data_IF_649347003569
#
_entry.id   IF_649347003569
#
_cell.length_a   1.000
_cell.length_b   1.000
_cell.length_c   1.000
_cell.angle_alpha   90.00
_cell.angle_beta   90.00
_cell.angle_gamma   90.00
#
_symmetry.space_group_name_H-M   'P 1'
#
loop_
_entity.id
_entity.type
_entity.pdbx_description
1 polymer ?
#
# COMPACT_ATOMS: atom_id res chain seq x y z
N UNK A 1 -36.01 49.77 66.89
CA UNK A 1 -34.89 50.69 67.19
C UNK A 1 -34.49 51.26 66.94
N UNK A 2 -33.62 52.05 66.59
CA UNK A 2 -32.04 53.07 66.39
C UNK A 2 -31.08 52.13 65.75
N UNK A 3 -31.05 53.06 64.09
CA UNK A 3 -29.30 53.33 64.06
C UNK A 3 -27.98 53.15 64.80
N UNK A 4 -27.23 52.84 64.61
CA UNK A 4 -25.72 53.32 64.35
C UNK A 4 -24.88 53.10 63.71
N UNK A 5 -24.26 53.38 62.61
CA UNK A 5 -22.77 53.47 61.90
C UNK A 5 -21.70 54.12 62.86
N UNK A 6 -20.13 53.93 62.50
CA UNK A 6 -19.25 53.14 61.41
C UNK A 6 -18.23 52.19 62.35
N UNK A 7 -17.42 51.62 61.63
CA UNK A 7 -15.94 51.26 61.98
C UNK A 7 -15.02 50.62 61.17
N UNK A 8 -13.86 50.95 60.78
CA UNK A 8 -12.52 50.55 59.65
C UNK A 8 -12.53 49.22 59.53
N UNK A 9 -12.09 48.32 59.14
CA UNK A 9 -10.22 47.95 59.02
C UNK A 9 -10.20 47.15 57.95
N UNK A 10 -9.49 47.35 57.10
CA UNK A 10 -9.03 46.08 56.09
C UNK A 10 -8.15 44.46 57.19
N UNK A 11 -8.39 43.18 56.08
CA UNK A 11 -7.70 42.69 55.54
C UNK A 11 -7.83 41.68 54.67
N UNK A 12 -7.79 41.47 53.34
CA UNK A 12 -6.83 40.44 52.80
C UNK A 12 -7.91 38.78 52.69
N UNK A 13 -8.39 39.10 51.57
CA UNK A 13 -8.36 37.47 50.64
C UNK A 13 -9.50 37.14 49.81
N UNK A 14 -9.34 36.81 48.39
CA UNK A 14 -9.97 36.29 47.38
C UNK A 14 -11.58 36.08 47.13
N UNK A 15 -12.04 36.57 46.53
CA UNK A 15 -12.58 36.15 45.11
C UNK A 15 -12.60 36.39 43.84
N UNK A 16 -12.64 35.96 42.48
CA UNK A 16 -12.95 36.61 41.06
C UNK A 16 -13.53 37.54 40.83
N UNK A 17 -13.75 38.40 40.06
CA UNK A 17 -14.25 38.66 38.33
C UNK A 17 -13.86 39.17 37.45
N UNK A 18 -13.33 38.31 36.19
CA UNK A 18 -14.19 38.09 35.15
C UNK A 18 -14.59 39.34 34.87
N UNK A 19 -13.70 40.19 33.91
CA UNK A 19 -14.74 40.77 32.50
C UNK A 19 -13.32 40.55 31.54
N UNK A 20 -13.28 40.74 30.05
CA UNK A 20 -13.32 41.38 29.10
C UNK A 20 -12.17 41.36 28.37
N UNK A 21 -12.04 40.86 27.08
CA UNK A 21 -10.99 42.05 25.89
C UNK A 21 -9.29 41.30 25.72
N UNK A 22 -9.52 40.14 25.23
CA UNK A 22 -8.20 40.10 24.30
C UNK A 22 -8.78 40.14 22.56
N UNK A 23 -8.65 41.27 22.40
CA UNK A 23 -8.62 41.19 20.96
C UNK A 23 -7.30 41.03 20.10
N UNK A 24 -7.38 40.08 19.82
CA UNK A 24 -5.78 39.49 19.17
C UNK A 24 -6.50 39.61 17.57
N UNK A 25 -6.03 39.89 16.67
CA UNK A 25 -6.25 40.03 14.88
C UNK A 25 -6.01 38.32 15.05
N UNK A 26 -7.28 38.15 13.49
CA UNK A 26 -7.58 36.95 13.02
C UNK A 26 -6.34 36.24 12.45
N UNK A 27 -6.43 34.96 13.06
CA UNK A 27 -5.83 33.73 12.22
C UNK A 27 -6.01 34.05 10.93
N UNK A 28 -4.70 33.71 10.00
CA UNK A 28 -4.61 33.77 8.55
C UNK A 28 -5.42 32.69 8.19
N UNK A 29 -6.44 32.43 7.49
CA UNK A 29 -7.29 31.57 6.77
C UNK A 29 -6.28 30.67 6.26
N UNK A 30 -6.39 29.13 7.10
CA UNK A 30 -5.63 28.15 6.55
C UNK A 30 -5.48 27.55 5.09
N UNK A 31 -4.38 27.70 4.39
CA UNK A 31 -3.78 27.50 2.95
C UNK A 31 -5.07 26.42 2.48
N UNK A 32 -5.70 26.47 1.70
CA UNK A 32 -6.02 25.55 0.83
C UNK A 32 -5.70 24.08 0.75
N UNK A 33 -6.07 23.12 1.28
CA UNK A 33 -5.64 22.36 1.19
C UNK A 33 -5.09 22.09 0.08
N UNK A 34 -3.55 21.11 -0.48
CA UNK A 34 -3.26 20.96 -1.29
C UNK A 34 -4.56 20.07 -2.27
N UNK A 35 -4.44 20.45 -3.64
CA UNK A 35 -5.42 19.46 -4.58
C UNK A 35 -5.00 18.14 -4.34
N UNK A 36 -6.19 17.03 -4.43
CA UNK A 36 -5.23 15.46 -4.33
C UNK A 36 -4.28 15.96 -5.67
N UNK A 37 -3.23 15.12 -5.55
CA UNK A 37 -2.56 14.76 -6.57
C UNK A 37 -3.13 14.23 -7.70
N UNK A 38 -2.59 14.63 -9.22
CA UNK A 38 -3.23 14.72 -10.63
C UNK A 38 -3.31 13.23 -10.29
N UNK A 39 -4.39 12.19 -10.59
CA UNK A 39 -4.77 10.45 -10.66
C UNK A 39 -4.07 10.60 -12.37
N UNK A 40 -3.12 10.02 -12.12
CA UNK A 40 -2.74 9.63 -12.90
C UNK A 40 -3.55 8.16 -13.45
N UNK A 41 -3.82 8.61 -14.66
CA UNK A 41 -5.19 7.47 -15.20
C UNK A 41 -4.23 6.73 -16.67
N UNK A 42 -3.52 5.65 -15.64
CA UNK A 42 -2.76 4.96 -16.75
C UNK A 42 -3.51 4.31 -17.54
N UNK A 43 -2.97 3.75 -19.05
CA UNK A 43 -3.65 3.37 -20.06
C UNK A 43 -3.04 2.07 -19.84
N UNK A 44 -2.07 1.55 -19.29
CA UNK A 44 -1.15 0.50 -19.37
C UNK A 44 -0.98 -0.39 -18.42
N UNK A 45 -2.10 -0.62 -17.57
CA UNK A 45 -2.46 -1.68 -16.03
C UNK A 45 -2.66 -2.82 -16.17
N UNK A 46 -2.19 -3.53 -15.36
CA UNK A 46 -2.34 -4.86 -15.29
C UNK A 46 -1.16 -5.75 -14.21
N UNK A 47 -0.96 -7.20 -14.28
CA UNK A 47 -0.12 -7.46 -13.28
C UNK A 47 0.57 -8.55 -14.23
N UNK A 48 2.06 -8.11 -14.16
CA UNK A 48 2.78 -8.24 -15.19
C UNK A 48 3.66 -9.49 -14.66
N UNK A 49 4.67 -10.84 -15.00
CA UNK A 49 5.33 -11.61 -14.49
C UNK A 49 6.24 -12.09 -16.01
N UNK A 50 7.59 -12.11 -15.73
CA UNK A 50 8.59 -13.06 -16.31
C UNK A 50 9.85 -12.63 -15.20
N UNK A 51 10.98 -12.34 -16.04
CA UNK A 51 12.33 -12.64 -15.00
C UNK A 51 13.39 -11.23 -15.64
N UNK A 52 14.19 -10.92 -14.89
CA UNK A 52 15.38 -10.26 -14.58
C UNK A 52 16.74 -11.37 -15.21
N UNK A 53 17.47 -10.97 -16.00
CA UNK A 53 18.79 -11.41 -16.35
C UNK A 53 19.56 -10.56 -15.96
N UNK A 54 20.26 -11.32 -15.29
CA UNK A 54 21.09 -10.23 -14.20
C UNK A 54 22.72 -10.12 -14.80
N UNK A 55 23.42 -9.28 -14.89
CA UNK A 55 24.72 -9.22 -15.56
C UNK A 55 25.89 -10.36 -15.39
N UNK A 56 25.45 -11.46 -14.20
CA UNK A 56 26.01 -12.13 -13.59
C UNK A 56 25.37 -13.70 -14.44
N UNK A 57 24.54 -13.53 -15.69
CA UNK A 57 23.41 -14.29 -16.33
C UNK A 57 22.60 -15.50 -14.91
N UNK A 58 22.34 -14.65 -13.53
CA UNK A 58 21.42 -15.30 -12.79
C UNK A 58 20.08 -15.20 -13.40
N UNK A 59 18.75 -15.84 -13.15
CA UNK A 59 17.81 -15.80 -13.16
C UNK A 59 17.04 -15.29 -12.06
N UNK A 60 16.17 -14.49 -12.21
CA UNK A 60 15.17 -13.90 -11.13
C UNK A 60 13.90 -13.41 -11.87
N UNK A 61 12.67 -14.08 -10.85
CA UNK A 61 11.42 -13.69 -11.28
C UNK A 61 10.94 -12.44 -11.16
N UNK A 62 10.26 -11.58 -11.88
CA UNK A 62 9.73 -9.95 -11.67
C UNK A 62 8.28 -10.27 -11.64
N UNK A 63 7.24 -9.58 -10.97
CA UNK A 63 5.89 -9.62 -10.61
C UNK A 63 5.99 -7.64 -10.73
N UNK A 64 5.09 -7.47 -11.53
CA UNK A 64 4.79 -5.89 -11.34
C UNK A 64 3.84 -5.59 -11.43
N UNK A 65 2.88 -5.26 -10.91
CA UNK A 65 1.23 -4.75 -10.42
C UNK A 65 1.41 -3.53 -10.38
N UNK A 66 0.78 -2.77 -12.11
CA UNK A 66 0.37 -1.32 -12.36
C UNK A 66 -1.43 -1.33 -12.02
N UNK A 67 -1.39 -0.08 -11.34
CA UNK A 67 -2.46 0.15 -11.26
C UNK A 67 -3.54 1.40 -11.48
N UNK A 68 -4.27 1.44 -11.86
CA UNK A 68 -5.11 2.57 -12.94
C UNK A 68 -4.69 3.56 -12.49
N UNK A 69 -4.59 4.41 -11.05
CA UNK A 69 -4.51 5.23 -10.20
C UNK A 69 -3.05 5.77 -10.34
N UNK A 70 -2.45 4.94 -10.67
CA UNK A 70 -0.86 4.66 -10.69
C UNK A 70 0.07 4.37 -10.02
N UNK A 71 -0.22 4.01 -8.94
CA UNK A 71 0.08 2.90 -7.46
C UNK A 71 0.69 1.37 -8.40
N UNK A 72 1.93 1.53 -7.85
CA UNK A 72 2.98 0.08 -8.53
C UNK A 72 3.47 -0.73 -7.44
N UNK A 73 3.22 -1.86 -7.25
CA UNK A 73 4.16 -2.73 -6.78
C UNK A 73 4.86 -3.31 -7.75
N UNK A 74 6.35 -3.91 -7.04
CA UNK A 74 7.27 -4.44 -7.86
C UNK A 74 7.58 -5.65 -6.79
N UNK A 75 7.75 -7.12 -6.94
CA UNK A 75 8.41 -7.91 -6.33
C UNK A 75 9.08 -8.19 -7.46
N UNK A 76 10.38 -8.50 -6.91
CA UNK A 76 11.44 -9.66 -7.54
C UNK A 76 12.04 -10.74 -6.46
N UNK A 77 12.20 -11.89 -6.88
CA UNK A 77 12.05 -13.45 -6.41
C UNK A 77 13.56 -13.65 -7.40
N UNK A 78 14.27 -14.51 -6.07
CA UNK A 78 15.91 -14.83 -6.73
C UNK A 78 16.13 -16.77 -5.97
N UNK A 79 15.73 -17.33 -6.96
CA UNK A 79 16.45 -18.48 -6.86
C UNK A 79 15.49 -19.08 -5.50
N UNK A 80 14.31 -19.51 -5.82
CA UNK A 80 13.29 -20.65 -5.02
C UNK A 80 13.19 -20.48 -3.64
N UNK A 81 13.35 -19.06 -3.20
CA UNK A 81 12.53 -18.66 -1.68
C UNK A 81 11.06 -18.38 -2.37
N UNK A 82 10.20 -19.12 -0.98
CA UNK A 82 8.71 -19.06 -1.24
C UNK A 82 8.63 -17.18 -0.57
N UNK A 83 9.45 -16.48 -1.02
CA UNK A 83 9.13 -14.84 -0.50
C UNK A 83 10.09 -14.35 -1.33
N UNK A 84 9.48 -13.00 -1.86
CA UNK A 84 10.47 -12.23 -2.96
C UNK A 84 11.65 -11.51 -2.02
N UNK A 85 12.66 -11.09 -2.80
CA UNK A 85 14.15 -10.89 -2.20
C UNK A 85 13.47 -9.35 -2.22
N UNK A 86 13.09 -8.64 -2.69
CA UNK A 86 12.81 -7.03 -3.12
C UNK A 86 11.23 -6.90 -3.11
N UNK A 87 10.38 -6.28 -2.78
CA UNK A 87 9.87 -5.79 -3.25
C UNK A 87 9.85 -3.78 -2.80
N UNK A 88 9.25 -3.56 -3.67
CA UNK A 88 8.86 -1.52 -4.29
C UNK A 88 7.63 -1.49 -4.07
N UNK A 89 7.53 -0.32 -3.36
CA UNK A 89 6.34 0.35 -3.74
C UNK A 89 6.33 1.61 -4.12
N UNK A 90 4.93 2.22 -4.77
CA UNK A 90 5.47 3.53 -5.33
C UNK A 90 4.21 4.06 -6.08
N UNK A 91 4.36 5.06 -6.81
CA UNK A 91 3.94 6.00 -8.11
C UNK A 91 4.89 6.10 -9.06
N UNK A 92 3.66 5.40 -10.31
CA UNK A 92 3.68 5.51 -11.44
C UNK A 92 3.14 6.16 -12.51
N UNK A 93 4.09 7.16 -13.22
CA UNK A 93 2.89 8.02 -13.95
C UNK A 93 4.04 7.75 -15.14
N UNK A 94 3.30 8.21 -16.49
CA UNK A 94 3.79 8.09 -17.91
C UNK A 94 3.70 9.34 -18.23
N UNK A 95 4.86 9.12 -19.37
CA UNK A 95 5.60 10.65 -19.97
C UNK A 95 6.55 9.87 -21.35
N UNK A 96 5.82 10.71 -22.65
CA UNK A 96 6.70 10.27 -23.79
C UNK A 96 6.46 8.48 -24.15
N UNK A 97 5.53 7.83 -23.67
CA UNK A 97 5.75 6.49 -23.96
C UNK A 97 6.43 5.49 -22.83
N UNK A 98 6.86 6.37 -22.16
CA UNK A 98 7.51 5.80 -20.73
C UNK A 98 6.94 5.76 -19.43
N UNK A 99 6.91 4.62 -18.76
CA UNK A 99 6.23 4.68 -17.36
C UNK A 99 7.21 4.99 -16.23
N UNK A 100 7.11 6.43 -15.50
CA UNK A 100 7.94 5.93 -14.83
C UNK A 100 7.72 6.08 -13.27
N UNK A 101 8.90 5.07 -12.32
CA UNK A 101 8.25 4.62 -11.78
C UNK A 101 8.84 5.43 -9.95
N UNK A 102 8.71 5.67 -9.33
CA UNK A 102 9.04 6.37 -8.13
C UNK A 102 8.55 5.73 -6.62
N UNK A 103 9.37 5.20 -5.71
CA UNK A 103 9.03 4.48 -4.56
C UNK A 103 10.41 4.40 -3.37
N UNK A 104 9.92 3.04 -2.46
CA UNK A 104 10.87 2.66 -2.01
C UNK A 104 11.12 1.13 -1.89
N UNK A 105 12.26 0.62 -1.47
CA UNK A 105 12.52 -0.63 -1.17
C UNK A 105 11.48 -0.85 0.32
N UNK A 106 10.53 -1.86 0.71
CA UNK A 106 9.68 -1.91 1.54
C UNK A 106 10.59 -2.59 2.86
N UNK A 107 11.69 -3.30 2.84
CA UNK A 107 12.88 -3.73 3.98
C UNK A 107 13.43 -2.54 4.47
N UNK A 108 14.72 -1.44 3.64
CA UNK A 108 15.28 -0.50 4.23
C UNK A 108 14.77 0.70 4.10
N UNK A 109 13.79 0.86 3.12
CA UNK A 109 13.34 2.38 2.84
C UNK A 109 14.05 2.87 2.30
N UNK A 110 14.84 2.25 1.08
CA UNK A 110 15.98 3.11 0.27
C UNK A 110 15.11 3.54 -1.17
N UNK A 111 15.07 5.12 -1.24
CA UNK A 111 14.56 5.37 -2.67
C UNK A 111 15.17 4.58 -3.69
N UNK A 112 14.12 4.41 -4.97
CA UNK A 112 14.24 3.47 -5.89
C UNK A 112 12.98 4.31 -6.82
N UNK A 113 14.02 4.68 -8.60
CA UNK A 113 13.53 5.09 -9.57
C UNK A 113 13.95 4.11 -10.64
N UNK A 114 13.03 3.69 -10.94
CA UNK A 114 12.86 2.68 -12.04
C UNK A 114 11.93 3.33 -13.47
N UNK A 115 12.44 3.11 -14.58
CA UNK A 115 11.84 3.23 -15.85
C UNK A 115 11.49 2.41 -16.64
N UNK A 116 10.12 2.18 -17.12
CA UNK A 116 9.72 0.96 -17.77
C UNK A 116 8.86 1.51 -18.99
N UNK A 117 8.76 0.67 -19.94
CA UNK A 117 8.80 0.73 -21.34
C UNK A 117 7.32 -0.65 -21.94
N UNK A 118 6.18 -0.39 -21.85
CA UNK A 118 5.08 -1.42 -22.70
C UNK A 118 5.32 -1.51 -24.01
N UNK A 119 5.58 -2.64 -24.75
CA UNK A 119 5.36 -3.03 -25.96
C UNK A 119 4.55 -4.09 -26.00
N UNK A 120 3.39 -4.09 -26.70
CA UNK A 120 2.89 -5.66 -27.42
C UNK A 120 2.17 -6.11 -26.08
N UNK A 121 2.27 -5.90 -24.74
CA UNK A 121 1.29 -6.37 -23.81
C UNK A 121 2.66 -7.03 -22.52
N UNK A 122 3.83 -6.67 -23.66
CA UNK A 122 5.46 -7.09 -22.75
C UNK A 122 5.51 -5.50 -22.15
N UNK A 123 6.49 -5.38 -20.54
CA UNK A 123 6.67 -4.75 -19.68
C UNK A 123 8.22 -5.08 -19.78
N UNK A 124 8.89 -4.16 -20.34
CA UNK A 124 10.92 -4.05 -20.03
C UNK A 124 10.88 -2.91 -19.45
N UNK A 125 12.34 -3.17 -19.15
CA UNK A 125 12.98 -2.26 -18.16
C UNK A 125 14.40 -2.81 -17.79
N UNK A 126 15.59 -1.34 -17.54
CA UNK A 126 17.05 -2.03 -16.74
C UNK A 126 16.58 -1.60 -15.35
N UNK A 127 17.10 -3.11 -14.78
CA UNK A 127 17.17 -2.50 -12.99
C UNK A 127 18.61 -2.49 -12.56
N UNK A 128 18.65 -1.30 -11.49
CA UNK A 128 19.70 -1.86 -10.54
C UNK A 128 19.61 -1.75 -9.23
N UNK A 129 19.36 -2.12 -8.22
CA UNK A 129 19.00 -2.41 -7.31
C UNK A 129 19.52 -3.29 -6.02
N UNK A 130 20.21 -2.63 -5.08
CA UNK A 130 20.39 -3.74 -3.80
C UNK A 130 21.73 -5.17 -4.09
N UNK A 131 22.58 -4.70 -5.09
CA UNK A 131 23.50 -4.99 -5.80
C UNK A 131 22.65 -6.46 -6.96
N UNK A 132 21.57 -6.41 -7.03
CA UNK A 132 21.19 -6.96 -8.19
C UNK A 132 20.84 -5.59 -9.85
N UNK A 133 21.94 -6.11 -10.37
CA UNK A 133 21.58 -5.26 -11.95
C UNK A 133 21.00 -6.20 -13.17
N UNK A 134 20.40 -5.83 -14.22
CA UNK A 134 19.97 -6.32 -15.32
C UNK A 134 19.07 -6.06 -16.10
N UNK A 135 18.65 -6.67 -17.19
CA UNK A 135 16.94 -6.02 -17.97
C UNK A 135 16.40 -6.99 -17.41
N UNK A 136 15.02 -6.59 -17.15
CA UNK A 136 13.95 -7.18 -16.72
C UNK A 136 13.05 -7.54 -18.13
N UNK A 137 11.96 -8.61 -18.06
CA UNK A 137 11.21 -8.64 -19.09
C UNK A 137 9.79 -9.31 -18.34
N UNK A 138 8.54 -8.77 -18.60
CA UNK A 138 7.59 -9.81 -17.99
C UNK A 138 6.14 -9.04 -18.90
N UNK A 139 6.06 -10.65 -19.14
CA UNK A 139 4.30 -10.08 -19.91
C UNK A 139 3.34 -10.01 -19.04
N UNK A 140 2.30 -9.84 -19.69
CA UNK A 140 0.89 -9.61 -19.18
C UNK A 140 0.62 -11.09 -19.18
N UNK A 141 0.14 -11.34 -17.25
CA UNK A 141 -0.27 -12.55 -16.81
C UNK A 141 -2.01 -12.74 -17.55
N UNK A 142 -1.90 -13.88 -17.92
CA UNK A 142 -3.40 -14.22 -18.81
C UNK A 142 -4.34 -14.00 -17.49
N UNK A 143 -4.08 -14.57 -15.95
CA UNK A 143 -4.80 -14.31 -14.96
C UNK A 143 -5.13 -12.44 -14.53
N UNK A 144 -4.62 -11.22 -15.12
CA UNK A 144 -4.63 -10.25 -14.85
C UNK A 144 -6.00 -9.89 -15.61
N UNK A 145 -6.94 -10.32 -16.01
CA UNK A 145 -8.36 -10.19 -17.01
C UNK A 145 -9.26 -10.15 -15.61
N UNK A 146 -10.31 -9.30 -15.65
CA UNK A 146 -11.14 -8.86 -14.57
C UNK A 146 -12.23 -10.38 -14.29
N UNK A 147 -12.22 -11.11 -13.51
CA UNK A 147 -12.93 -12.53 -13.29
C UNK A 147 -13.69 -11.91 -11.83
N UNK A 148 -13.65 -11.02 -10.77
CA UNK A 148 -14.59 -10.82 -9.71
C UNK A 148 -13.77 -11.03 -8.54
N UNK A 149 -13.90 -10.45 -7.40
CA UNK A 149 -13.35 -9.73 -6.41
C UNK A 149 -13.19 -11.09 -5.58
N UNK A 150 -11.49 -11.15 -4.70
CA UNK A 150 -11.51 -12.31 -4.05
C UNK A 150 -12.58 -12.46 -3.14
N UNK A 151 -13.10 -14.15 -2.54
CA UNK A 151 -13.96 -14.01 -2.08
C UNK A 151 -12.91 -15.93 -0.92
N UNK A 152 -13.34 -15.44 0.42
CA UNK A 152 -12.95 -17.08 1.42
C UNK A 152 -11.75 -16.60 2.10
N UNK A 153 -11.41 -17.68 2.60
CA UNK A 153 -10.57 -17.73 3.79
C UNK A 153 -9.33 -18.08 3.13
N UNK A 154 -7.94 -17.47 3.25
CA UNK A 154 -6.56 -17.56 2.48
C UNK A 154 -5.58 -17.57 3.49
N UNK A 155 -4.56 -18.40 3.78
CA UNK A 155 -3.76 -18.84 4.83
C UNK A 155 -2.69 -19.05 4.21
N UNK A 156 -1.63 -18.52 4.85
CA UNK A 156 -0.25 -19.49 4.71
C UNK A 156 0.22 -20.59 5.06
N UNK A 157 0.83 -21.21 4.40
CA UNK A 157 1.53 -22.53 4.54
C UNK A 157 2.70 -22.28 5.97
N UNK A 158 3.52 -21.66 5.42
CA UNK A 158 4.63 -21.65 6.45
C UNK A 158 4.33 -21.05 8.10
N UNK A 159 3.41 -20.18 8.41
CA UNK A 159 3.02 -19.33 9.47
C UNK A 159 4.01 -18.45 9.68
N UNK A 160 4.78 -17.50 8.99
CA UNK A 160 5.94 -16.26 9.30
C UNK A 160 5.48 -15.49 9.00
N UNK A 161 5.36 -14.28 10.00
CA UNK A 161 5.20 -13.06 9.47
C UNK A 161 3.76 -12.30 10.03
N UNK A 162 3.08 -12.77 11.08
CA UNK A 162 2.06 -12.23 11.35
C UNK A 162 0.31 -12.76 10.84
N UNK A 163 0.66 -12.92 9.48
CA UNK A 163 -0.40 -13.01 8.36
C UNK A 163 -0.63 -14.86 8.33
N UNK A 164 -0.90 -15.48 9.13
CA UNK A 164 -1.59 -16.91 8.87
C UNK A 164 -2.50 -17.02 8.55
N UNK A 165 -4.11 -16.49 8.56
CA UNK A 165 -4.86 -16.38 7.86
C UNK A 165 -5.97 -15.14 7.85
N UNK A 166 -6.15 -14.89 6.43
CA UNK A 166 -7.11 -13.76 5.96
C UNK A 166 -8.40 -13.89 5.09
N UNK A 167 -9.36 -13.87 6.24
CA UNK A 167 -10.70 -13.79 5.15
C UNK A 167 -11.56 -12.65 4.49
N UNK A 168 -11.77 -12.90 3.30
CA UNK A 168 -12.68 -11.47 2.73
C UNK A 168 -13.88 -12.14 2.22
N UNK A 169 -14.66 -11.14 2.85
CA UNK A 169 -16.17 -11.30 2.87
C UNK A 169 -16.30 -11.03 1.25
N UNK A 170 -18.19 -10.99 0.79
CA UNK A 170 -18.44 -10.92 -0.85
C UNK A 170 -18.45 -9.44 -0.41
N UNK A 171 -18.47 -8.53 0.35
CA UNK A 171 -18.50 -7.22 0.71
C UNK A 171 -16.82 -6.29 0.22
N UNK A 172 -16.21 -7.30 0.44
CA UNK A 172 -14.90 -6.59 0.69
C UNK A 172 -14.64 -6.64 2.12
N UNK A 173 -15.47 -6.79 2.85
CA UNK A 173 -14.63 -6.37 4.47
C UNK A 173 -13.65 -7.82 4.40
N UNK A 174 -12.66 -7.19 5.16
CA UNK A 174 -11.32 -8.09 5.12
C UNK A 174 -11.16 -8.35 6.77
N UNK A 175 -10.91 -9.61 7.45
CA UNK A 175 -10.73 -9.89 8.79
C UNK A 175 -8.92 -10.61 9.07
N UNK A 176 -8.32 -10.09 9.52
CA UNK A 176 -6.76 -10.91 10.00
C UNK A 176 -7.23 -12.12 11.60
N UNK A 177 -7.29 -13.36 11.60
CA UNK A 177 -7.23 -14.10 12.75
C UNK A 177 -5.61 -14.58 12.53
N UNK A 178 -5.38 -13.96 13.52
CA UNK A 178 -4.08 -14.90 14.13
C UNK A 178 -2.54 -15.07 13.80
N UNK A 179 -1.61 -14.57 14.11
CA UNK A 179 -1.11 -14.44 15.58
C UNK A 179 -1.95 -12.84 16.24
N UNK A 180 -2.30 -11.71 15.00
CA UNK A 180 -2.77 -10.78 14.69
C UNK A 180 -4.22 -10.62 14.20
N UNK A 181 -4.16 -9.51 14.85
CA UNK A 181 -6.14 -9.66 15.17
C UNK A 181 -6.38 -8.24 14.51
N UNK A 182 -7.04 -7.82 13.85
CA UNK A 182 -7.36 -6.90 12.61
C UNK A 182 -8.41 -7.27 11.75
N UNK A 183 -8.80 -5.83 10.94
CA UNK A 183 -9.84 -5.76 10.06
C UNK A 183 -9.40 -4.53 8.87
N UNK A 184 -10.17 -5.03 7.99
CA UNK A 184 -10.01 -3.84 6.55
C UNK A 184 -11.09 -4.03 5.59
N UNK A 185 -10.37 -3.55 4.87
CA UNK A 185 -11.34 -3.97 3.62
C UNK A 185 -10.66 -3.77 1.83
N UNK A 186 -11.05 -4.53 0.97
CA UNK A 186 -10.65 -4.85 -0.16
C UNK A 186 -11.00 -4.00 -1.29
N UNK A 187 -10.52 -3.02 -2.15
CA UNK A 187 -11.26 -2.35 -3.20
C UNK A 187 -11.09 -3.03 -4.40
N UNK A 188 -11.46 -2.44 -5.22
CA UNK A 188 -10.92 -2.90 -6.72
C UNK A 188 -9.85 -1.63 -6.67
N UNK A 189 -8.69 -1.56 -7.07
CA UNK A 189 -7.94 -0.67 -7.63
C UNK A 189 -7.57 -0.49 -8.95
N UNK A 190 -8.30 -1.51 -9.76
CA UNK A 190 -8.51 -1.38 -10.90
C UNK A 190 -9.74 -2.14 -11.54
N UNK A 191 -10.65 -2.01 -12.00
CA UNK A 191 -12.03 -2.82 -12.05
C UNK A 191 -11.81 -3.60 -13.54
N UNK A 192 -11.30 -3.23 -14.89
CA UNK A 192 -10.75 -3.75 -15.85
C UNK A 192 -9.83 -5.12 -15.85
N UNK A 193 -8.63 -5.30 -14.52
CA UNK A 193 -8.47 -6.11 -14.35
C UNK A 193 -8.31 -6.66 -12.66
N UNK A 194 -7.91 -7.70 -12.89
CA UNK A 194 -7.60 -8.31 -11.48
C UNK A 194 -6.85 -7.88 -10.00
N UNK A 195 -6.96 -6.68 -10.36
CA UNK A 195 -6.19 -5.62 -9.17
C UNK A 195 -7.08 -5.32 -8.19
N UNK A 196 -6.09 -5.51 -6.78
CA UNK A 196 -7.22 -4.82 -5.61
C UNK A 196 -6.22 -4.64 -4.49
N UNK A 197 -7.21 -2.93 -3.75
CA UNK A 197 -6.19 -2.83 -2.79
C UNK A 197 -6.49 -3.17 -1.57
N UNK A 198 -5.57 -3.79 -1.36
CA UNK A 198 -5.90 -4.17 0.62
C UNK A 198 -5.73 -2.80 1.85
N UNK A 199 -6.49 -2.71 2.23
CA UNK A 199 -6.41 -1.86 3.32
C UNK A 199 -6.58 -2.46 5.34
N UNK A 200 -5.58 -2.68 5.33
CA UNK A 200 -6.25 -3.84 6.85
C UNK A 200 -5.55 -2.74 7.94
N UNK A 201 -6.03 -2.81 8.91
CA UNK A 201 -5.19 -2.30 10.24
C UNK A 201 -5.57 -3.42 11.50
N UNK A 202 -4.34 -3.65 12.10
CA UNK A 202 -4.61 -4.71 13.39
C UNK A 202 -3.49 -4.27 14.22
N UNK A 203 -3.29 -4.83 15.19
CA UNK A 203 -2.72 -4.55 16.42
C UNK A 203 -1.25 -4.91 16.59
N UNK A 204 -0.66 -5.72 15.46
CA UNK A 204 0.43 -5.40 15.05
C UNK A 204 1.18 -5.00 13.73
N UNK A 205 -0.11 -4.61 12.68
CA UNK A 205 0.56 -4.41 11.65
C UNK A 205 -0.65 -3.33 10.52
N UNK A 206 -0.33 -2.28 9.98
CA UNK A 206 -0.91 -1.81 9.18
C UNK A 206 -0.67 -2.16 8.24
N UNK A 207 -1.53 -2.65 6.76
CA UNK A 207 -0.77 -2.53 5.93
C UNK A 207 -1.88 -1.86 4.70
N UNK A 208 -1.06 -1.22 3.76
CA UNK A 208 -1.49 -0.89 2.80
C UNK A 208 -0.84 -1.52 1.17
N UNK A 209 -1.38 -2.30 0.65
CA UNK A 209 -0.93 -3.50 -0.86
C UNK A 209 -1.83 -2.92 -1.97
N UNK A 210 -1.21 -3.85 -2.76
CA UNK A 210 -1.95 -4.23 -4.25
C UNK A 210 -2.13 -5.52 -3.88
N UNK A 211 -3.10 -6.39 -4.51
CA UNK A 211 -4.08 -7.41 -4.31
C UNK A 211 -3.94 -8.65 -5.54
N UNK A 212 -3.56 -8.98 -5.79
CA UNK A 212 -3.84 -10.09 -7.51
C UNK A 212 -4.39 -11.64 -6.59
N UNK A 213 -5.20 -12.12 -7.53
CA UNK A 213 -5.72 -13.32 -7.19
C UNK A 213 -5.07 -14.12 -8.74
N UNK A 214 -4.06 -15.40 -8.85
CA UNK A 214 -3.73 -16.05 -9.12
C UNK A 214 -4.55 -17.44 -9.32
N UNK A 215 -4.32 -18.54 -10.23
CA UNK A 215 -4.60 -19.79 -9.96
C UNK A 215 -4.20 -20.45 -9.66
N UNK A 216 -4.24 -21.75 -8.82
CA UNK A 216 -3.29 -22.22 -8.56
C UNK A 216 -3.66 -23.91 -9.34
N UNK A 217 -3.17 -24.80 -10.19
CA UNK A 217 -3.38 -26.04 -10.74
C UNK A 217 -3.65 -27.01 -9.08
N UNK A 218 -5.42 -27.15 -9.16
CA UNK A 218 -5.98 -27.80 -8.00
C UNK A 218 -7.14 -27.33 -7.29
N UNK A 219 -7.81 -26.17 -8.14
CA UNK A 219 -8.72 -25.83 -7.57
C UNK A 219 -8.95 -24.46 -6.66
N UNK A 220 -7.71 -24.17 -6.03
CA UNK A 220 -7.67 -23.60 -5.21
C UNK A 220 -7.23 -22.44 -5.80
N UNK A 221 -7.41 -20.46 -5.01
CA UNK A 221 -7.07 -19.29 -5.60
C UNK A 221 -5.65 -19.23 -5.11
N UNK A 222 -4.79 -18.83 -5.34
CA UNK A 222 -3.22 -18.21 -4.42
C UNK A 222 -3.90 -16.47 -4.58
N UNK A 223 -3.76 -16.08 -3.35
CA UNK A 223 -3.54 -14.37 -3.54
C UNK A 223 -2.05 -13.78 -3.23
N UNK A 224 -1.74 -12.98 -4.00
CA UNK A 224 -0.75 -12.24 -4.38
C UNK A 224 -0.64 -11.23 -3.22
N UNK A 225 -0.47 -10.52 -2.51
CA UNK A 225 0.05 -9.61 -1.82
C UNK A 225 1.03 -8.49 -1.83
N UNK A 226 1.60 -7.67 -2.27
CA UNK A 226 2.58 -6.76 -2.42
C UNK A 226 2.33 -5.09 -1.94
N UNK A 227 3.17 -4.88 -1.02
CA UNK A 227 2.83 -3.68 -0.46
C UNK A 227 4.07 -2.78 0.44
N UNK A 228 3.71 -1.47 1.06
CA UNK A 228 4.98 -0.21 1.71
C UNK A 228 5.79 -1.01 2.51
N UNK A 229 5.03 -1.71 3.79
CA UNK A 229 5.54 -2.02 4.85
C UNK A 229 6.19 -3.61 5.02
N UNK A 230 5.33 -4.33 3.55
CA UNK A 230 6.35 -5.52 4.18
C UNK A 230 6.34 -6.89 3.06
N UNK A 231 7.02 -7.53 3.10
CA UNK A 231 7.39 -8.57 2.07
C UNK A 231 5.69 -9.25 1.01
N UNK A 232 6.56 -9.74 -0.65
CA UNK A 232 5.50 -10.47 -0.79
C UNK A 232 4.82 -11.80 -0.63
N UNK A 233 3.30 -11.23 -0.46
CA UNK A 233 3.02 -12.59 0.87
C UNK A 233 2.08 -13.30 0.12
N UNK A 234 2.41 -14.73 -0.48
CA UNK A 234 1.40 -15.37 -1.07
C UNK A 234 0.34 -16.10 -0.06
N UNK A 235 -0.84 -16.38 -0.33
CA UNK A 235 -1.85 -17.11 0.90
C UNK A 235 -2.54 -17.93 -0.31
N UNK A 236 -2.80 -19.33 0.63
CA UNK A 236 -3.59 -20.19 -0.45
C UNK A 236 -4.93 -20.50 0.36
N UNK A 237 -6.37 -20.64 -0.92
CA UNK A 237 -7.23 -20.82 -0.40
C UNK A 237 -7.16 -22.18 -0.05
N UNK A 238 -7.62 -23.09 1.11
CA UNK A 238 -7.52 -24.26 1.72
C UNK A 238 -8.87 -25.29 0.97
#
# INVERSE_FOLDING_TARGET
MRHLIPGLAACVLLAACSDSGDSRPDTPPEPPAPPPPAVTDLDSTGIYRGQIITDDDNLALVTVSLARDGVTAVAIDSDDDEIADIVLWGDTSESSGELHFSGSDGRDGSSVELTFSVEDEVLSAAISLNGLSGDASAQLAADSVASGAPEGTFAREDGIGGLTELSIAADGSVTLSSPCSGSGELGAADSAVNLYRLSLESDCLNWEALVSVGSVEGGGALLSVSGADNLDTRLYQP
#
